data_IF_458914086034
#
_entry.id   IF_458914086034
#
_cell.length_a   1.000
_cell.length_b   1.000
_cell.length_c   1.000
_cell.angle_alpha   90.00
_cell.angle_beta   90.00
_cell.angle_gamma   90.00
#
_symmetry.space_group_name_H-M   'P 1'
#
loop_
_entity.id
_entity.type
_entity.pdbx_description
1 polymer ?
#
# COMPACT_ATOMS: atom_id res chain seq x y z
N UNK A 1 5.73 -14.11 1.25
CA UNK A 1 4.32 -13.29 1.99
C UNK A 1 4.97 -11.63 1.93
N UNK A 2 4.77 -10.91 1.03
CA UNK A 2 4.92 -9.91 0.72
C UNK A 2 4.09 -8.60 1.01
N UNK A 3 4.68 -7.57 1.13
CA UNK A 3 4.01 -6.60 1.69
C UNK A 3 4.22 -5.37 0.53
N UNK A 4 2.74 -5.10 -0.06
CA UNK A 4 2.97 -3.77 -1.45
C UNK A 4 2.74 -2.39 -0.61
N UNK A 5 3.80 -1.60 -1.23
CA UNK A 5 4.10 -0.27 -0.80
C UNK A 5 2.51 0.25 -1.77
N UNK A 6 2.47 1.48 -1.35
CA UNK A 6 1.31 2.62 -2.87
C UNK A 6 1.82 2.49 -3.89
N UNK A 7 3.27 2.79 -3.79
CA UNK A 7 3.66 2.90 -5.14
C UNK A 7 3.21 1.74 -6.41
N UNK A 8 3.49 -0.02 -5.79
CA UNK A 8 3.13 -0.73 -6.68
C UNK A 8 1.45 -0.84 -6.55
N UNK A 9 0.71 -0.74 -5.71
CA UNK A 9 -0.79 -0.82 -5.99
C UNK A 9 -1.28 0.07 -6.62
N UNK A 10 -0.52 1.47 -6.72
CA UNK A 10 -1.18 2.66 -7.94
C UNK A 10 -0.74 1.90 -8.62
N UNK A 11 0.32 1.66 -8.86
CA UNK A 11 0.47 1.20 -10.73
C UNK A 11 -0.08 -0.25 -11.07
N UNK A 12 -0.82 -0.77 -10.66
CA UNK A 12 -1.88 -1.48 -10.77
C UNK A 12 -3.29 -1.40 -11.57
N UNK A 13 -3.51 -0.44 -11.34
CA UNK A 13 -4.27 0.73 -12.26
C UNK A 13 -4.06 0.95 -13.16
N UNK A 14 -3.11 1.09 -13.79
CA UNK A 14 -2.61 0.92 -15.67
C UNK A 14 -1.44 -0.07 -15.95
N UNK A 15 -2.11 -1.83 -15.80
CA UNK A 15 -1.03 -2.95 -15.91
C UNK A 15 0.22 -2.29 -17.35
N UNK A 16 -0.59 -1.66 -18.77
CA UNK A 16 0.38 -1.47 -19.70
C UNK A 16 1.45 -0.51 -19.20
N UNK A 17 1.06 0.06 -17.99
CA UNK A 17 2.45 1.06 -17.68
C UNK A 17 3.32 0.56 -16.74
N UNK A 18 3.00 -0.53 -16.35
CA UNK A 18 4.00 -1.53 -15.36
C UNK A 18 5.36 -2.01 -15.66
N UNK A 19 6.33 -1.58 -15.04
CA UNK A 19 7.60 -2.60 -15.39
C UNK A 19 7.13 -3.82 -15.79
N UNK A 20 7.49 -3.86 -17.27
CA UNK A 20 7.24 -5.79 -17.18
C UNK A 20 7.57 -7.13 -16.27
N UNK A 21 9.00 -7.01 -15.50
CA UNK A 21 9.48 -7.82 -14.52
C UNK A 21 8.19 -7.75 -13.05
N UNK A 22 7.97 -6.20 -12.96
CA UNK A 22 7.03 -6.50 -11.85
C UNK A 22 5.68 -7.22 -12.10
N UNK A 23 4.80 -6.53 -13.22
CA UNK A 23 3.71 -7.24 -13.34
C UNK A 23 4.02 -8.85 -13.81
N UNK A 24 4.78 -9.03 -14.43
CA UNK A 24 5.19 -10.99 -14.33
C UNK A 24 5.06 -11.04 -13.02
N UNK A 25 6.01 -10.73 -12.44
CA UNK A 25 6.45 -11.33 -10.30
C UNK A 25 4.76 -11.26 -9.96
N UNK A 26 3.67 -9.80 -10.22
CA UNK A 26 2.61 -9.77 -9.80
C UNK A 26 1.73 -10.80 -9.99
N UNK A 27 1.67 -11.46 -11.01
CA UNK A 27 0.89 -12.60 -12.10
C UNK A 27 1.68 -13.63 -12.03
N UNK A 28 2.58 -14.09 -10.96
CA UNK A 28 3.21 -15.04 -11.20
C UNK A 28 2.60 -15.37 -9.18
N UNK A 29 2.81 -14.28 -8.22
CA UNK A 29 2.29 -14.60 -7.22
C UNK A 29 0.68 -14.79 -6.68
N UNK A 30 0.73 -15.91 -6.02
CA UNK A 30 -0.67 -16.08 -5.49
C UNK A 30 -1.27 -14.76 -4.55
N UNK A 31 -2.50 -13.97 -4.79
CA UNK A 31 -3.10 -12.87 -4.16
C UNK A 31 -3.35 -13.33 -2.38
N UNK A 32 -2.95 -14.28 -2.21
CA UNK A 32 -3.34 -15.23 -0.69
C UNK A 32 -1.71 -14.88 -0.40
N UNK A 33 -0.84 -14.41 -0.64
CA UNK A 33 0.79 -13.72 -0.84
C UNK A 33 0.74 -12.66 -0.44
N UNK A 34 -0.15 -11.16 -0.84
CA UNK A 34 0.26 -10.09 -1.14
C UNK A 34 -0.40 -10.11 0.06
N UNK A 35 -0.26 -8.78 0.77
CA UNK A 35 -0.95 -8.01 1.53
C UNK A 35 -0.35 -6.65 1.96
N UNK A 36 -1.26 -5.29 2.58
CA UNK A 36 -0.67 -4.23 2.82
C UNK A 36 -0.91 -4.04 4.05
N UNK A 37 -0.91 -2.59 4.13
CA UNK A 37 -1.14 -1.93 5.56
C UNK A 37 -1.88 -0.47 5.65
N UNK A 38 -2.40 -0.65 7.06
CA UNK A 38 -3.47 0.77 7.05
C UNK A 38 -3.00 1.95 6.38
N UNK A 39 -1.51 2.00 6.58
CA UNK A 39 -1.34 3.53 6.12
C UNK A 39 -1.12 3.60 4.55
N UNK A 40 -0.72 2.60 3.98
CA UNK A 40 -0.93 2.29 2.17
C UNK A 40 -2.32 2.81 2.52
N UNK A 41 -2.95 2.16 2.72
CA UNK A 41 -4.85 2.76 2.37
C UNK A 41 -5.13 3.76 2.84
N UNK A 42 -4.33 4.25 4.02
CA UNK A 42 -4.49 6.21 4.09
C UNK A 42 -3.89 6.87 2.77
N UNK A 43 -2.64 6.34 2.37
CA UNK A 43 -2.14 7.70 1.49
C UNK A 43 -3.03 7.23 0.22
N UNK A 44 -3.59 5.58 -0.30
CA UNK A 44 -4.58 5.48 -1.30
C UNK A 44 -5.46 7.05 -1.43
N UNK A 45 -6.23 6.78 -0.28
CA UNK A 45 -7.36 7.31 0.26
C UNK A 45 -6.54 9.06 0.22
N UNK A 46 -6.03 9.38 0.74
CA UNK A 46 -5.61 10.85 0.64
C UNK A 46 -5.34 10.99 -0.94
N UNK A 47 -4.81 10.15 -1.88
CA UNK A 47 -4.68 9.91 -3.32
C UNK A 47 -5.98 10.62 -4.27
N UNK A 48 -6.87 9.87 -3.26
CA UNK A 48 -8.38 9.56 -4.28
C UNK A 48 -8.69 11.13 -3.75
N UNK A 49 -9.03 11.41 -2.58
CA UNK A 49 -9.87 12.85 -1.73
C UNK A 49 -9.14 14.02 -2.77
N UNK A 50 -7.70 13.66 -3.08
CA UNK A 50 -6.95 15.02 -3.66
C UNK A 50 -7.80 14.94 -4.88
N UNK A 51 -7.80 14.09 -5.72
CA UNK A 51 -8.18 13.88 -7.44
C UNK A 51 -9.82 14.33 -7.05
N UNK A 52 -10.73 13.85 -6.35
CA UNK A 52 -12.09 14.66 -6.14
C UNK A 52 -12.51 15.69 -6.20
N UNK A 53 -11.43 16.27 -5.31
CA UNK A 53 -11.11 18.06 -5.52
C UNK A 53 -10.41 18.57 -6.62
N UNK A 54 -9.84 18.05 -7.23
CA UNK A 54 -9.06 18.95 -8.27
C UNK A 54 -9.98 18.27 -9.08
N UNK A 55 -10.15 17.15 -9.87
CA UNK A 55 -11.07 16.20 -11.31
C UNK A 55 -12.37 15.57 -10.72
N UNK A 56 -13.75 15.76 -10.38
CA UNK A 56 -14.47 15.55 -9.70
C UNK A 56 -14.19 14.18 -10.53
N UNK A 57 -14.78 14.11 -11.98
CA UNK A 57 -15.04 12.72 -12.60
C UNK A 57 -13.58 12.03 -12.73
N UNK A 58 -12.49 12.61 -12.47
CA UNK A 58 -11.35 11.30 -12.50
C UNK A 58 -11.78 11.01 -10.99
N UNK A 59 -11.81 12.16 -9.87
CA UNK A 59 -11.86 11.09 -8.59
C UNK A 59 -12.93 10.39 -8.60
N UNK A 60 -13.66 10.07 -9.51
CA UNK A 60 -15.16 9.34 -8.97
C UNK A 60 -14.31 7.94 -9.99
N UNK A 61 -13.57 7.88 -10.63
CA UNK A 61 -13.28 6.68 -11.16
C UNK A 61 -11.85 5.89 -10.17
N UNK A 62 -11.36 7.24 -9.55
CA UNK A 62 -10.53 6.23 -8.50
C UNK A 62 -10.83 5.67 -7.10
N UNK A 63 -12.31 6.32 -7.00
CA UNK A 63 -12.91 5.79 -6.05
C UNK A 63 -13.56 5.17 -5.99
N UNK A 64 -13.87 4.48 -7.32
CA UNK A 64 -15.09 3.21 -7.69
C UNK A 64 -13.45 2.15 -7.42
N UNK A 65 -12.22 2.19 -7.95
CA UNK A 65 -11.47 1.56 -8.03
C UNK A 65 -10.74 1.26 -6.77
N UNK A 66 -10.71 1.99 -6.05
CA UNK A 66 -10.11 1.92 -4.60
C UNK A 66 -11.20 0.69 -3.26
N UNK A 67 -12.71 1.54 -3.92
CA UNK A 67 -13.17 0.79 -3.08
C UNK A 67 -14.00 -0.60 -3.22
N UNK A 68 -14.28 -1.10 -4.75
CA UNK A 68 -14.56 -2.07 -5.32
C UNK A 68 -13.44 -2.87 -6.22
N UNK A 69 -11.59 -2.85 -6.21
CA UNK A 69 -11.45 -3.54 -6.84
C UNK A 69 -10.18 -3.74 -5.39
N UNK A 70 -9.56 -2.52 -4.71
CA UNK A 70 -8.53 -2.72 -4.02
C UNK A 70 -8.60 -3.16 -3.00
N UNK A 71 -10.04 -2.50 -2.32
CA UNK A 71 -10.33 -3.14 -0.73
C UNK A 71 -10.38 -4.38 -0.28
N UNK A 72 -11.79 -4.70 -1.67
CA UNK A 72 -11.98 -6.21 -1.79
C UNK A 72 -11.13 -7.14 -1.80
N UNK A 73 -9.87 -6.95 -2.54
CA UNK A 73 -8.30 -7.41 -3.16
C UNK A 73 -7.57 -8.23 -1.46
N UNK A 74 -7.37 -6.88 -0.86
CA UNK A 74 -7.05 -7.45 0.51
C UNK A 74 -7.68 -7.53 1.75
N UNK A 75 -9.02 -8.27 1.40
CA UNK A 75 -9.68 -8.25 2.19
C UNK A 75 -9.34 -9.26 3.56
N UNK A 76 -8.90 -8.86 4.67
CA UNK A 76 -8.14 -9.47 5.39
C UNK A 76 -6.77 -9.42 5.21
N UNK A 77 -6.05 -9.10 4.97
CA UNK A 77 -4.78 -8.77 4.79
C UNK A 77 -4.25 -7.18 4.70
N UNK A 78 -5.19 -6.26 4.93
CA UNK A 78 -4.90 -4.99 5.39
C UNK A 78 -4.10 -4.99 6.75
N UNK A 79 -2.76 -5.29 6.85
CA UNK A 79 -2.59 -5.18 8.52
C UNK A 79 -2.37 -3.89 9.16
N UNK A 80 -2.50 -3.78 10.54
CA UNK A 80 -2.87 -2.74 11.57
C UNK A 80 -1.92 -2.18 11.75
N UNK A 81 -1.81 -1.16 12.34
CA UNK A 81 -0.61 -0.27 13.81
C UNK A 81 -1.16 -0.66 15.08
N UNK A 82 -0.25 -1.26 15.68
CA UNK A 82 -0.30 -1.33 16.83
C UNK A 82 0.86 -0.78 17.57
N UNK A 83 1.58 -0.92 19.09
CA UNK A 83 2.52 -0.63 19.97
C UNK A 83 3.56 -1.32 19.64
N UNK A 84 3.50 -2.57 18.93
CA UNK A 84 4.31 -3.10 18.52
C UNK A 84 5.16 -2.48 17.27
N UNK A 85 4.53 -2.20 16.51
CA UNK A 85 4.53 -1.49 14.91
C UNK A 85 5.33 -0.15 16.02
N UNK A 86 4.93 0.41 16.63
CA UNK A 86 5.21 1.75 16.75
C UNK A 86 6.64 1.59 17.41
N UNK A 87 6.84 0.40 18.23
CA UNK A 87 8.55 0.57 18.79
C UNK A 87 9.60 0.12 17.48
N UNK A 88 8.54 -0.43 16.76
CA UNK A 88 9.84 -0.97 15.62
C UNK A 88 10.15 0.67 14.45
N UNK A 89 9.03 0.95 14.13
CA UNK A 89 9.39 2.20 13.71
C UNK A 89 10.12 3.32 14.40
N UNK A 90 9.98 3.21 15.45
CA UNK A 90 10.73 4.62 15.81
C UNK A 90 12.40 3.74 16.16
N UNK A 91 12.95 2.57 16.07
CA UNK A 91 14.31 2.20 15.89
C UNK A 91 14.49 2.31 14.73
N UNK A 92 13.43 2.76 13.43
CA UNK A 92 14.22 2.65 12.03
C UNK A 92 14.27 3.99 11.48
N UNK A 93 13.93 5.05 12.52
CA UNK A 93 14.58 6.32 12.56
C UNK A 93 15.94 6.65 12.97
N UNK A 94 16.52 5.35 13.68
CA UNK A 94 17.98 5.72 14.27
C UNK A 94 19.00 5.25 13.26
N UNK A 95 20.01 5.69 13.25
CA UNK A 95 20.43 7.19 13.67
C UNK A 95 20.14 8.46 12.86
N UNK A 96 19.22 8.27 11.75
CA UNK A 96 18.77 9.40 10.74
C UNK A 96 17.21 9.02 11.05
N UNK A 97 17.41 10.56 11.33
CA UNK A 97 15.29 10.41 10.78
C UNK A 97 14.77 9.99 9.33
N UNK A 98 13.84 9.13 9.04
CA UNK A 98 13.38 8.39 7.84
C UNK A 98 11.82 8.56 7.61
N UNK A 99 11.45 8.90 6.18
CA UNK A 99 10.46 9.63 5.70
C UNK A 99 9.34 8.61 6.42
N UNK A 100 8.12 9.38 7.46
CA UNK A 100 7.37 8.92 7.78
C UNK A 100 6.55 7.45 7.63
N UNK A 101 6.19 7.89 6.72
CA UNK A 101 5.00 6.76 6.22
C UNK A 101 6.15 5.78 5.43
N UNK A 102 6.84 5.53 5.44
CA UNK A 102 7.95 4.77 4.61
C UNK A 102 8.44 3.88 5.88
N UNK A 103 8.46 4.57 6.78
CA UNK A 103 9.17 4.19 8.24
C UNK A 103 7.73 3.37 8.68
N UNK A 104 6.78 3.29 8.53
CA UNK A 104 5.40 2.91 9.50
C UNK A 104 4.76 1.66 8.47
N UNK A 105 5.00 1.76 7.13
CA UNK A 105 5.03 0.39 6.38
C UNK A 105 6.14 -0.64 6.15
N UNK A 106 7.75 0.00 6.28
CA UNK A 106 8.77 -1.01 6.42
C UNK A 106 8.82 -1.64 8.10
N UNK A 107 8.14 -0.81 9.17
CA UNK A 107 7.71 -1.59 10.39
C UNK A 107 6.69 -2.79 10.55
N UNK A 108 5.62 -2.49 9.54
CA UNK A 108 4.68 -3.14 9.46
C UNK A 108 4.67 -4.33 9.04
N UNK A 109 5.52 -4.84 8.04
CA UNK A 109 6.46 -5.79 7.01
C UNK A 109 7.39 -6.38 8.02
N UNK A 110 8.04 -5.56 8.23
CA UNK A 110 9.34 -6.34 9.69
C UNK A 110 8.03 -6.75 10.74
N UNK A 111 7.28 -6.37 11.34
CA UNK A 111 6.49 -7.06 12.70
C UNK A 111 6.39 -8.14 12.41
N UNK A 112 5.51 -8.40 10.65
CA UNK A 112 5.04 -9.74 10.62
C UNK A 112 5.97 -10.78 9.75
N UNK A 113 6.71 -10.16 9.82
CA UNK A 113 7.82 -11.53 8.73
C UNK A 113 8.19 -10.90 7.52
N UNK A 114 7.10 -10.04 6.86
CA UNK A 114 7.20 -9.70 5.11
C UNK A 114 7.97 -9.38 4.52
N UNK A 115 8.12 -9.28 3.23
CA UNK A 115 9.67 -8.54 2.65
C UNK A 115 8.67 -7.31 1.71
#
# INVERSE_FOLDING_TARGET
MYLLDTNVISETRRPNRMHHNVRAWLEQTGPESLYTSVIVMMELERGVLGMERKDPAQGAILREWLEQVIKPAFNGRILPIDEATAGICARLHIPDRAPENDSWIAATAKQYGLT
#
